data_IF_368132274964
#
_entry.id   IF_368132274964
#
_cell.length_a   1.000
_cell.length_b   1.000
_cell.length_c   1.000
_cell.angle_alpha   90.00
_cell.angle_beta   90.00
_cell.angle_gamma   90.00
#
_symmetry.space_group_name_H-M   'P 1'
#
loop_
_entity.id
_entity.type
_entity.pdbx_description
1 polymer ?
#
# COMPACT_ATOMS: atom_id res chain seq x y z
N UNK A 1 -23.18 -9.67 -14.96
CA UNK A 1 -22.29 -9.76 -14.12
C UNK A 1 -22.48 -9.09 -12.94
N UNK A 2 -23.96 -8.29 -12.72
CA UNK A 2 -24.29 -7.58 -11.49
C UNK A 2 -24.56 -8.04 -10.46
N UNK A 3 -25.33 -9.41 -10.40
CA UNK A 3 -25.82 -10.13 -9.23
C UNK A 3 -24.71 -10.94 -8.75
N UNK A 4 -23.29 -10.64 -9.09
CA UNK A 4 -22.14 -10.98 -7.91
C UNK A 4 -21.45 -10.51 -7.02
N UNK A 5 -21.72 -8.89 -7.01
CA UNK A 5 -21.59 -8.03 -5.72
C UNK A 5 -21.96 -7.97 -4.69
N UNK A 6 -23.33 -7.80 -4.76
CA UNK A 6 -24.01 -7.54 -3.51
C UNK A 6 -24.23 -9.36 -2.70
N UNK A 7 -24.00 -10.41 -3.54
CA UNK A 7 -23.50 -11.29 -2.88
C UNK A 7 -22.55 -11.86 -2.48
N UNK A 8 -21.92 -11.25 -3.03
CA UNK A 8 -20.22 -11.81 -2.80
C UNK A 8 -19.75 -10.47 -1.57
N UNK A 9 -20.09 -9.08 -1.25
CA UNK A 9 -20.02 -8.13 -0.65
C UNK A 9 -21.02 -8.37 0.68
N UNK A 10 -21.70 -9.11 0.55
CA UNK A 10 -22.68 -9.36 2.38
C UNK A 10 -21.74 -10.37 2.43
N UNK A 11 -21.44 -11.45 1.72
CA UNK A 11 -20.21 -12.67 2.59
C UNK A 11 -19.11 -12.03 2.94
N UNK A 12 -18.29 -11.47 2.22
CA UNK A 12 -16.87 -10.68 2.52
C UNK A 12 -17.32 -10.20 4.51
N UNK A 13 -18.71 -9.25 4.31
CA UNK A 13 -18.71 -8.16 5.71
C UNK A 13 -18.96 -8.88 6.32
N UNK A 14 -20.00 -10.13 6.06
CA UNK A 14 -20.90 -10.45 7.47
C UNK A 14 -19.81 -11.94 7.67
N UNK A 15 -19.20 -12.42 7.14
CA UNK A 15 -17.88 -13.63 7.38
C UNK A 15 -17.02 -12.85 8.17
N UNK A 16 -16.50 -12.18 7.35
CA UNK A 16 -15.00 -11.63 7.44
C UNK A 16 -13.65 -12.89 7.05
N UNK A 17 -14.23 -13.63 5.52
CA UNK A 17 -12.86 -14.94 5.66
C UNK A 17 -11.38 -13.96 5.30
N UNK A 18 -11.16 -14.94 5.35
CA UNK A 18 -9.29 -14.58 5.24
C UNK A 18 -9.39 -14.69 3.76
N UNK A 19 -8.45 -13.98 3.46
CA UNK A 19 -7.68 -13.21 1.90
C UNK A 19 -7.56 -14.55 1.14
N UNK A 20 -7.02 -16.10 1.30
CA UNK A 20 -7.44 -17.04 0.65
C UNK A 20 -8.61 -17.68 0.17
N UNK A 21 -9.44 -17.72 1.20
CA UNK A 21 -10.67 -18.20 1.19
C UNK A 21 -11.53 -17.32 -0.16
N UNK A 22 -11.55 -16.07 0.05
CA UNK A 22 -11.92 -15.26 -0.61
C UNK A 22 -11.06 -15.06 -2.43
N UNK A 23 -10.32 -15.77 -2.12
CA UNK A 23 -9.37 -15.89 -3.95
C UNK A 23 -9.87 -16.80 -4.13
N UNK A 24 -10.42 -18.01 -3.31
CA UNK A 24 -10.58 -19.33 -3.61
C UNK A 24 -12.37 -19.07 -4.19
N UNK A 25 -12.98 -18.64 -3.59
CA UNK A 25 -14.50 -18.30 -4.19
C UNK A 25 -14.61 -16.96 -4.93
N UNK A 26 -13.42 -16.08 -5.10
CA UNK A 26 -13.98 -14.69 -6.07
C UNK A 26 -12.33 -14.40 -6.37
N UNK A 27 -11.89 -15.34 -7.14
CA UNK A 27 -10.41 -15.08 -7.78
C UNK A 27 -10.50 -14.01 -8.55
N UNK A 28 -11.74 -13.51 -9.27
CA UNK A 28 -11.52 -12.49 -10.17
C UNK A 28 -11.06 -11.25 -9.27
N UNK A 29 -11.69 -11.01 -7.95
CA UNK A 29 -11.32 -10.00 -6.70
C UNK A 29 -9.61 -9.22 -6.89
N UNK A 30 -8.84 -10.71 -7.30
CA UNK A 30 -7.57 -10.24 -6.83
C UNK A 30 -7.02 -9.43 -8.08
N UNK A 31 -7.26 -9.23 -9.56
CA UNK A 31 -7.33 -8.70 -10.53
C UNK A 31 -7.36 -7.54 -10.44
N UNK A 32 -6.57 -6.32 -10.91
CA UNK A 32 -6.62 -4.84 -10.71
C UNK A 32 -7.66 -4.24 -10.77
N UNK A 33 -8.32 -4.56 -12.16
CA UNK A 33 -9.48 -3.81 -12.90
C UNK A 33 -10.44 -3.94 -12.14
N UNK A 34 -10.88 -5.47 -11.24
CA UNK A 34 -12.13 -5.60 -10.49
C UNK A 34 -11.48 -4.66 -9.05
N UNK A 35 -10.65 -4.84 -8.71
CA UNK A 35 -10.38 -4.46 -7.15
C UNK A 35 -10.55 -2.73 -7.61
N UNK A 36 -9.96 -2.21 -8.43
CA UNK A 36 -10.75 -0.57 -8.41
C UNK A 36 -11.94 -0.51 -9.00
N UNK A 37 -12.55 -1.44 -9.61
CA UNK A 37 -14.51 -1.42 -9.86
C UNK A 37 -14.94 -1.34 -8.35
N UNK A 38 -14.94 -2.59 -7.88
CA UNK A 38 -14.98 -2.71 -6.28
C UNK A 38 -14.83 -1.55 -5.21
N UNK A 39 -13.50 -1.03 -5.51
CA UNK A 39 -13.52 0.37 -4.59
C UNK A 39 -14.13 1.29 -4.89
N UNK A 40 -14.28 1.56 -6.65
CA UNK A 40 -15.62 2.47 -7.03
C UNK A 40 -16.50 2.68 -6.06
N UNK A 41 -17.20 1.14 -6.38
CA UNK A 41 -18.25 1.02 -6.36
C UNK A 41 -18.77 1.17 -4.69
N UNK A 42 -17.76 1.25 -3.52
CA UNK A 42 -18.37 0.91 -2.11
C UNK A 42 -18.09 2.62 -1.73
N UNK A 43 -16.83 3.26 -2.84
CA UNK A 43 -16.49 4.73 -2.28
C UNK A 43 -16.96 6.03 -3.44
N UNK A 44 -17.25 5.59 -4.53
CA UNK A 44 -17.97 6.50 -5.74
C UNK A 44 -16.55 7.31 -5.90
N UNK A 45 -14.95 6.87 -5.53
CA UNK A 45 -13.97 7.40 -6.02
C UNK A 45 -13.15 6.52 -6.54
N UNK A 46 -12.30 7.00 -7.59
CA UNK A 46 -11.47 6.05 -8.60
C UNK A 46 -10.09 6.01 -8.40
N UNK A 47 -9.99 4.26 -7.61
CA UNK A 47 -8.91 4.03 -7.13
C UNK A 47 -7.24 5.03 -7.03
N UNK A 48 -6.92 4.79 -8.60
CA UNK A 48 -5.15 5.40 -9.13
C UNK A 48 -5.68 6.74 -9.26
N UNK A 49 -6.64 7.01 -10.18
CA UNK A 49 -6.58 8.77 -10.31
C UNK A 49 -6.42 9.12 -8.65
N UNK A 50 -7.42 9.15 -8.24
CA UNK A 50 -7.54 9.71 -6.51
C UNK A 50 -5.97 9.91 -6.20
N UNK A 51 -5.92 8.68 -5.29
CA UNK A 51 -4.45 7.73 -4.80
C UNK A 51 -3.35 9.21 -5.68
N UNK A 52 -3.13 9.11 -6.80
CA UNK A 52 -2.18 9.42 -7.78
C UNK A 52 -2.21 11.49 -7.20
N UNK A 53 -3.15 11.51 -8.06
CA UNK A 53 -3.35 12.96 -8.15
C UNK A 53 -3.57 13.46 -6.55
N UNK A 54 -3.81 13.15 -5.63
CA UNK A 54 -3.60 13.57 -4.44
C UNK A 54 -2.22 13.53 -3.81
N UNK A 55 -1.52 12.30 -4.04
CA UNK A 55 -0.07 12.31 -3.94
C UNK A 55 0.40 13.16 -4.36
N UNK A 56 0.65 13.84 -5.68
CA UNK A 56 1.75 14.38 -6.46
C UNK A 56 1.30 15.63 -6.39
N UNK A 57 -0.53 16.08 -5.91
CA UNK A 57 -0.77 17.55 -4.95
C UNK A 57 0.01 17.66 -3.97
N UNK A 58 0.56 16.50 -3.45
CA UNK A 58 0.76 17.49 -1.87
C UNK A 58 2.26 16.50 -1.70
N UNK A 59 2.69 16.14 -2.46
CA UNK A 59 4.06 15.74 -2.56
C UNK A 59 5.46 16.61 -2.26
N UNK A 60 5.42 17.88 -2.97
CA UNK A 60 6.40 19.21 -2.49
C UNK A 60 6.41 19.45 -1.16
N UNK A 61 5.01 19.36 -1.01
CA UNK A 61 4.95 19.71 0.90
C UNK A 61 5.35 18.78 1.86
N UNK A 62 5.28 17.21 1.31
CA UNK A 62 5.74 16.41 2.38
C UNK A 62 7.32 16.17 2.02
N UNK A 63 7.88 16.37 0.80
CA UNK A 63 9.28 16.12 0.75
C UNK A 63 9.83 17.29 1.67
N UNK A 64 9.59 18.61 1.63
CA UNK A 64 9.77 19.90 2.07
C UNK A 64 9.76 19.44 3.96
N UNK A 65 8.90 18.61 4.15
CA UNK A 65 8.56 18.73 6.20
C UNK A 65 9.12 17.44 6.31
N UNK A 66 9.89 16.56 5.11
CA UNK A 66 10.75 15.21 5.20
C UNK A 66 12.03 16.26 5.40
N UNK A 67 12.13 16.74 4.69
CA UNK A 67 13.50 17.51 5.00
C UNK A 67 13.88 18.24 6.18
N UNK A 68 12.83 19.16 6.30
CA UNK A 68 13.08 19.54 7.98
C UNK A 68 13.12 18.67 8.71
N UNK A 69 12.84 16.84 9.09
CA UNK A 69 12.59 16.59 9.84
C UNK A 69 13.43 15.38 10.35
N UNK A 70 14.21 15.04 8.72
CA UNK A 70 15.18 14.10 8.47
C UNK A 70 16.11 13.31 9.47
N UNK A 71 17.18 14.84 10.16
CA UNK A 71 17.84 14.72 11.28
C UNK A 71 17.11 14.38 12.44
N UNK A 72 15.69 13.90 12.91
CA UNK A 72 15.15 13.72 13.96
C UNK A 72 14.83 12.12 13.91
N UNK A 73 15.18 11.85 12.61
CA UNK A 73 14.52 10.38 12.36
C UNK A 73 15.11 9.56 11.37
N UNK A 74 16.13 8.74 12.05
CA UNK A 74 17.04 7.45 11.10
C UNK A 74 16.15 6.96 9.84
N UNK A 75 14.97 6.50 10.65
CA UNK A 75 14.22 5.75 8.92
C UNK A 75 13.74 7.12 8.04
N UNK A 76 13.47 8.19 8.95
CA UNK A 76 13.22 9.41 7.56
C UNK A 76 14.36 9.52 6.64
N UNK A 77 15.83 9.96 7.21
CA UNK A 77 17.08 10.09 7.14
C UNK A 77 17.28 8.94 5.73
N UNK A 78 17.09 7.68 5.95
CA UNK A 78 16.80 6.53 5.06
C UNK A 78 16.66 7.11 3.92
N UNK A 79 15.05 6.78 4.24
CA UNK A 79 14.10 7.38 2.88
C UNK A 79 14.94 8.32 2.34
N UNK A 80 15.36 9.49 2.89
CA UNK A 80 15.74 10.93 1.77
C UNK A 80 17.44 10.22 1.65
N UNK A 81 17.76 9.21 1.16
CA UNK A 81 18.93 9.02 1.14
C UNK A 81 19.22 9.19 -0.77
N UNK A 82 19.92 9.67 -0.91
CA UNK A 82 20.13 9.97 -2.68
C UNK A 82 19.13 10.73 -3.24
N UNK A 83 18.20 11.23 -2.66
CA UNK A 83 16.81 11.94 -3.12
C UNK A 83 17.44 12.91 -3.37
N UNK A 84 17.43 14.13 -4.69
CA UNK A 84 17.89 15.22 -5.06
C UNK A 84 17.02 15.55 -5.96
N UNK A 85 16.61 16.77 -6.72
CA UNK A 85 16.01 17.73 -7.37
C UNK A 85 15.70 16.98 -8.73
N UNK A 86 17.21 16.05 -9.29
CA UNK A 86 16.42 15.50 -10.64
C UNK A 86 16.25 14.01 -10.34
N UNK A 87 15.79 13.54 -9.15
CA UNK A 87 15.61 12.25 -8.79
C UNK A 87 13.90 12.23 -9.92
N UNK A 88 13.66 11.33 -10.40
CA UNK A 88 12.23 10.69 -11.23
C UNK A 88 10.96 11.10 -10.00
N UNK A 89 10.29 11.10 -10.55
CA UNK A 89 8.73 11.37 -9.84
C UNK A 89 8.42 9.97 -9.30
N UNK A 90 8.39 9.21 -10.00
CA UNK A 90 8.45 7.60 -9.15
C UNK A 90 9.21 7.35 -7.79
N UNK A 91 10.39 7.68 -8.29
CA UNK A 91 11.28 7.91 -6.91
C UNK A 91 10.79 8.87 -5.83
N UNK A 92 10.48 9.98 -6.07
CA UNK A 92 9.80 11.13 -5.17
C UNK A 92 8.82 10.44 -4.62
N UNK A 93 7.85 9.67 -5.29
CA UNK A 93 6.45 8.89 -4.89
C UNK A 93 6.60 8.37 -3.83
N UNK A 94 7.91 7.34 -4.40
CA UNK A 94 8.10 5.93 -3.08
C UNK A 94 9.22 6.30 -1.93
N UNK A 95 9.37 7.31 -2.04
CA UNK A 95 10.15 8.24 -1.36
C UNK A 95 9.31 8.92 0.09
N UNK A 96 8.12 9.23 -0.53
CA UNK A 96 6.73 10.25 -0.16
C UNK A 96 6.06 8.66 0.73
N UNK A 97 5.66 7.95 0.23
CA UNK A 97 5.11 7.13 0.65
C UNK A 97 5.66 6.24 2.21
N UNK A 98 6.85 5.60 1.73
CA UNK A 98 8.08 5.03 2.62
C UNK A 98 8.25 5.81 3.88
N UNK A 99 8.19 7.20 3.82
CA UNK A 99 8.72 8.31 4.74
C UNK A 99 7.83 8.76 5.90
N UNK A 100 6.27 8.60 4.78
CA UNK A 100 5.02 8.77 6.23
C UNK A 100 5.10 8.24 6.85
N UNK A 101 5.46 6.63 7.23
CA UNK A 101 5.14 6.41 8.54
C UNK A 101 6.36 6.84 9.56
N UNK A 102 7.27 7.10 9.27
CA UNK A 102 8.08 7.67 10.02
C UNK A 102 8.01 8.81 10.28
N UNK A 103 7.35 9.87 10.00
CA UNK A 103 6.88 11.24 9.95
C UNK A 103 5.98 11.19 10.96
N UNK A 104 4.97 10.13 11.03
CA UNK A 104 3.81 10.10 11.63
C UNK A 104 4.48 9.33 13.06
N UNK A 105 5.31 9.00 13.20
CA UNK A 105 5.56 8.03 13.81
C UNK A 105 4.71 6.47 14.39
N UNK A 106 4.32 6.21 13.29
CA UNK A 106 3.79 4.94 13.14
C UNK A 106 4.88 4.03 13.06
N UNK A 107 5.07 2.47 13.37
CA UNK A 107 5.48 1.48 12.71
C UNK A 107 5.61 0.62 11.99
N UNK A 108 6.50 0.70 10.57
CA UNK A 108 6.05 0.41 9.40
C UNK A 108 7.11 -0.96 9.52
N UNK A 109 7.32 -1.50 10.35
CA UNK A 109 8.75 -2.50 10.63
C UNK A 109 8.06 -4.09 9.72
N UNK A 110 6.77 -4.43 9.90
CA UNK A 110 5.80 -5.66 9.29
C UNK A 110 4.80 -5.13 8.20
N UNK A 111 4.64 -3.89 7.75
CA UNK A 111 4.19 -3.58 6.91
C UNK A 111 5.00 -3.19 5.53
N UNK A 112 6.27 -2.48 5.37
CA UNK A 112 6.78 -2.32 4.68
C UNK A 112 8.34 -2.76 4.61
N UNK A 113 8.27 -4.32 4.15
CA UNK A 113 9.12 -4.84 4.38
C UNK A 113 10.07 -5.16 3.29
N UNK A 114 11.58 -5.23 3.45
CA UNK A 114 12.44 -5.16 2.25
C UNK A 114 13.41 -6.86 2.67
N UNK A 115 13.58 -7.54 1.66
CA UNK A 115 13.98 -8.67 1.92
C UNK A 115 15.11 -9.14 0.48
N UNK A 116 16.64 -9.52 0.81
CA UNK A 116 16.98 -9.80 -0.05
C UNK A 116 16.88 -10.89 -1.19
N UNK A 117 17.09 -11.16 -2.36
CA UNK A 117 16.62 -12.32 -2.88
C UNK A 117 17.25 -13.52 -2.64
N UNK A 118 18.61 -13.24 -1.78
CA UNK A 118 19.09 -14.61 -1.19
C UNK A 118 18.79 -14.82 -0.36
N UNK A 119 17.44 -14.44 0.51
CA UNK A 119 17.05 -15.01 1.50
C UNK A 119 15.98 -15.73 1.47
N UNK A 120 16.54 -16.60 2.54
CA UNK A 120 14.89 -17.91 2.55
C UNK A 120 13.38 -17.34 1.92
N UNK A 121 12.91 -17.76 0.55
CA UNK A 121 11.61 -17.09 0.29
C UNK A 121 10.15 -17.41 1.27
N UNK A 122 10.77 -18.31 2.05
CA UNK A 122 9.56 -18.83 2.86
C UNK A 122 9.12 -18.11 4.32
N UNK A 123 10.86 -16.86 4.82
CA UNK A 123 10.40 -16.08 5.85
C UNK A 123 9.78 -14.64 5.00
N UNK A 124 10.09 -14.44 4.13
CA UNK A 124 9.45 -13.00 3.10
C UNK A 124 8.55 -12.44 3.80
N UNK A 125 7.18 -12.96 4.12
CA UNK A 125 6.02 -12.59 4.62
C UNK A 125 6.03 -12.80 6.03
N UNK A 126 6.58 -13.57 6.66
CA UNK A 126 6.74 -13.58 8.30
C UNK A 126 6.15 -12.04 8.87
N UNK A 127 5.16 -12.50 9.38
CA UNK A 127 4.98 -11.29 10.48
C UNK A 127 4.33 -10.03 10.22
N UNK A 128 4.34 -10.14 8.53
CA UNK A 128 3.32 -9.05 7.70
C UNK A 128 1.90 -9.32 7.52
N UNK A 129 1.02 -8.77 8.33
CA UNK A 129 -0.42 -8.93 8.59
C UNK A 129 -1.19 -8.19 7.20
N UNK A 130 -0.64 -6.80 6.85
CA UNK A 130 -1.08 -6.20 5.74
C UNK A 130 0.15 -5.07 5.29
N UNK A 131 0.59 -5.56 3.98
CA UNK A 131 1.62 -4.41 3.67
C UNK A 131 2.50 -4.88 1.95
N UNK A 132 3.16 -4.32 1.95
CA UNK A 132 4.02 -4.28 0.68
C UNK A 132 5.44 -5.02 1.31
N UNK A 133 5.59 -5.67 0.12
CA UNK A 133 6.95 -6.72 0.19
C UNK A 133 8.11 -6.06 -1.10
N UNK A 134 9.44 -5.86 -0.61
CA UNK A 134 10.34 -5.55 -1.59
C UNK A 134 11.18 -6.65 -1.99
N UNK A 135 11.43 -7.06 -2.93
CA UNK A 135 12.57 -8.11 -2.66
C UNK A 135 13.76 -7.45 -3.91
N UNK A 136 15.06 -7.14 -2.88
CA UNK A 136 16.61 -6.49 -3.40
C UNK A 136 17.18 -7.30 -4.61
N UNK A 137 17.56 -7.08 -5.34
CA UNK A 137 18.77 -7.85 -5.87
C UNK A 137 20.20 -7.24 -5.70
N UNK A 138 20.63 -6.47 -4.50
CA UNK A 138 21.19 -5.51 -3.74
C UNK A 138 20.64 -4.73 -3.79
N UNK A 139 21.11 -3.40 -4.44
CA UNK A 139 20.25 -1.85 -3.91
C UNK A 139 19.20 -2.35 -4.86
N UNK A 140 19.14 -2.68 -5.88
CA UNK A 140 18.03 -2.77 -7.13
C UNK A 140 17.16 -3.41 -6.97
N UNK A 141 15.48 -2.81 -6.76
CA UNK A 141 14.01 -3.36 -6.37
C UNK A 141 13.82 -4.51 -7.37
N UNK A 142 14.34 -5.52 -7.56
CA UNK A 142 13.71 -6.46 -8.75
C UNK A 142 12.26 -7.09 -8.25
N UNK A 143 11.63 -6.92 -7.31
CA UNK A 143 10.47 -7.32 -7.34
C UNK A 143 8.91 -6.57 -6.43
N UNK A 144 8.09 -6.08 -6.30
CA UNK A 144 7.15 -5.40 -5.29
C UNK A 144 5.63 -6.56 -5.60
N UNK A 145 5.66 -6.34 -4.10
CA UNK A 145 4.22 -7.32 -4.07
C UNK A 145 3.22 -7.41 -2.91
N UNK A 146 2.14 -7.22 -3.15
CA UNK A 146 1.12 -7.05 -2.03
C UNK A 146 0.64 -7.74 -0.59
N UNK A 147 0.87 -7.79 0.24
CA UNK A 147 0.48 -8.83 1.07
C UNK A 147 -0.35 -8.53 1.83
N UNK A 148 -1.50 -9.85 2.34
CA UNK A 148 -2.38 -9.70 3.10
C UNK A 148 -2.52 -11.06 4.08
N UNK A 149 -2.65 -11.19 5.17
CA UNK A 149 -2.36 -12.31 6.76
C UNK A 149 -1.32 -12.95 6.16
N UNK A 150 -0.08 -12.62 6.14
CA UNK A 150 1.53 -13.34 5.50
C UNK A 150 1.15 -14.31 4.02
N UNK A 151 0.16 -13.25 3.50
CA UNK A 151 0.75 -13.95 2.28
C UNK A 151 0.61 -13.31 0.81
N UNK A 152 1.03 -14.17 -0.25
CA UNK A 152 1.88 -12.74 -1.29
C UNK A 152 0.14 -12.69 -2.00
N UNK A 153 -0.66 -11.84 -1.76
CA UNK A 153 -2.21 -11.65 -2.42
C UNK A 153 -2.33 -10.96 -3.99
N UNK A 154 -1.08 -10.25 -4.21
CA UNK A 154 -0.41 -9.59 -5.69
C UNK A 154 0.61 -9.42 -5.63
N UNK A 155 1.25 -10.20 -6.57
CA UNK A 155 3.01 -10.59 -6.81
C UNK A 155 2.98 -9.71 -8.09
N UNK A 156 4.71 -9.25 -8.18
CA UNK A 156 4.86 -8.87 -9.26
C UNK A 156 4.29 -7.27 -9.86
N UNK A 157 3.88 -6.28 -8.82
CA UNK A 157 3.48 -5.40 -8.95
C UNK A 157 4.42 -3.93 -9.30
N UNK A 158 3.53 -3.25 -10.76
CA UNK A 158 4.73 -2.38 -11.21
C UNK A 158 5.86 -1.72 -10.60
N UNK A 159 5.24 -1.20 -9.45
CA UNK A 159 6.36 -0.27 -8.27
C UNK A 159 5.31 -0.20 -6.76
N UNK A 160 6.10 0.70 -5.95
CA UNK A 160 5.82 1.21 -4.63
C UNK A 160 4.58 1.54 -4.96
N UNK A 161 4.47 3.05 -5.16
CA UNK A 161 3.21 3.78 -5.42
C UNK A 161 2.11 3.13 -5.99
N UNK A 162 2.40 2.02 -6.87
CA UNK A 162 1.17 0.96 -7.35
C UNK A 162 0.32 0.29 -6.47
N UNK A 163 1.53 -0.78 -6.06
CA UNK A 163 1.44 -1.23 -4.49
C UNK A 163 0.80 -0.92 -3.65
N UNK A 164 0.80 0.02 -3.08
CA UNK A 164 -0.07 0.91 -2.21
C UNK A 164 -1.55 1.09 -2.81
N UNK A 165 -1.27 1.85 -3.53
CA UNK A 165 -2.66 2.24 -4.23
C UNK A 165 -3.81 1.08 -4.37
N UNK A 166 -3.19 -0.43 -4.59
CA UNK A 166 -3.75 -1.82 -5.11
C UNK A 166 -4.08 -2.02 -3.30
N UNK A 167 -3.16 -2.12 -2.38
CA UNK A 167 -3.20 -2.12 -1.51
C UNK A 167 -4.61 -1.59 -0.76
N UNK A 168 -5.19 -0.09 -0.85
CA UNK A 168 -5.71 0.85 -0.33
C UNK A 168 -7.00 0.27 -0.53
N UNK A 169 -6.86 -0.50 -2.67
CA UNK A 169 -8.26 -1.08 -3.00
C UNK A 169 -8.85 -2.42 -2.42
N UNK A 170 -7.55 -2.71 -1.82
CA UNK A 170 -8.26 -4.46 -1.17
C UNK A 170 -8.36 -4.54 -0.25
N UNK A 171 -8.28 -3.06 0.95
CA UNK A 171 -8.81 -3.01 2.25
C UNK A 171 -10.54 -2.81 2.11
N UNK A 172 -10.60 -2.01 1.29
CA UNK A 172 -12.03 -1.18 0.80
C UNK A 172 -12.59 -2.62 0.84
N UNK A 173 -12.27 -3.36 -0.86
CA UNK A 173 -12.54 -4.47 -1.07
C UNK A 173 -13.01 -5.48 -0.17
N UNK A 174 -12.14 -5.78 0.80
CA UNK A 174 -12.50 -6.99 1.63
C UNK A 174 -12.62 -6.94 2.52
N UNK A 175 -12.64 -5.65 3.49
CA UNK A 175 -13.32 -4.58 4.70
C UNK A 175 -12.46 -4.71 5.37
N UNK A 176 -11.36 -5.17 5.14
CA UNK A 176 -10.47 -5.33 6.36
C UNK A 176 -9.76 -3.81 6.72
N UNK A 177 -9.41 -3.79 8.11
CA UNK A 177 -9.55 -2.51 9.17
C UNK A 177 -7.63 -2.05 8.93
N UNK A 178 -7.65 -0.99 8.54
CA UNK A 178 -6.34 -0.29 9.29
C UNK A 178 -5.01 -0.42 10.06
N UNK A 179 -4.23 -1.39 9.93
CA UNK A 179 -2.77 -2.09 11.24
C UNK A 179 -2.93 -0.83 11.56
N UNK A 180 -3.21 -1.22 13.25
CA UNK A 180 -3.35 0.03 14.55
C UNK A 180 -2.03 0.85 14.33
N UNK A 181 -0.93 0.00 14.26
CA UNK A 181 0.74 0.40 13.89
C UNK A 181 1.03 1.21 12.47
N UNK A 182 0.20 1.48 12.24
CA UNK A 182 0.13 2.40 10.70
C UNK A 182 -0.97 3.11 10.75
N UNK A 183 -2.27 3.47 11.69
CA UNK A 183 -3.51 3.99 12.00
C UNK A 183 -3.36 5.54 11.22
N UNK A 184 -2.02 6.20 11.03
CA UNK A 184 -1.89 7.49 10.60
C UNK A 184 -1.64 7.63 9.26
N UNK A 185 -0.53 6.79 8.83
CA UNK A 185 -0.63 6.74 7.62
C UNK A 185 -1.37 6.29 6.52
N UNK A 186 -2.53 5.21 6.92
CA UNK A 186 -3.47 4.56 6.28
C UNK A 186 -4.18 5.63 6.03
N UNK A 187 -4.90 6.63 7.07
CA UNK A 187 -4.99 7.69 7.15
C UNK A 187 -4.94 9.29 6.25
N UNK A 188 -3.73 9.13 6.38
CA UNK A 188 -2.98 10.57 5.30
C UNK A 188 -3.61 9.50 3.66
N UNK A 189 -3.20 8.32 3.86
CA UNK A 189 -4.03 7.98 2.15
C UNK A 189 -4.88 8.10 2.03
N UNK A 190 -6.00 7.81 2.92
CA UNK A 190 -7.40 8.07 2.53
C UNK A 190 -7.95 9.51 2.71
N UNK A 191 -7.93 10.05 3.56
CA UNK A 191 -8.41 11.27 3.86
C UNK A 191 -7.55 12.23 2.98
N UNK A 192 -6.41 12.73 2.72
CA UNK A 192 -5.84 13.22 2.34
C UNK A 192 -5.14 13.34 0.91
N UNK A 193 -4.84 11.97 0.55
CA UNK A 193 -4.39 11.62 -0.97
C UNK A 193 -5.99 11.35 -1.43
N UNK A 194 -6.81 10.81 -1.21
CA UNK A 194 -7.70 10.51 -2.27
C UNK A 194 -9.59 10.56 -1.61
N UNK A 195 -9.34 12.05 -0.32
CA UNK A 195 -10.34 12.39 -0.27
C UNK A 195 -11.72 11.30 0.17
N UNK A 196 -11.25 10.57 0.66
CA UNK A 196 -12.37 9.88 1.47
C UNK A 196 -12.75 9.54 2.97
N UNK A 197 -13.85 10.10 3.22
CA UNK A 197 -14.21 10.31 4.81
C UNK A 197 -13.76 11.29 5.15
N UNK A 198 -13.91 12.68 4.72
CA UNK A 198 -13.11 13.88 5.10
C UNK A 198 -14.01 14.97 5.33
#
# INVERSE_FOLDING_TARGET
MNITFPLRRKEIVENQPLAAEVKEGWPALFKEQQIEAEFARLTSVDLKKSFFSGLDQHLPRFLELFKAKSGKSAGLSRQLKCLDDDSSMLRKRSVVLLGLPYFLKDDPSNAFKTVQAIDEEATFTRGMQVGVLLVKDGEDIIATSVILEEQVVLPDVEDIPHAIALLMGLLFAFNIDYPKELRYTFQVFQKILMNIGG
#
